data_IF_804566178395
#
_entry.id   IF_804566178395
#
_cell.length_a   1.000
_cell.length_b   1.000
_cell.length_c   1.000
_cell.angle_alpha   90.00
_cell.angle_beta   90.00
_cell.angle_gamma   90.00
#
_symmetry.space_group_name_H-M   'P 1'
#
loop_
_entity.id
_entity.type
_entity.pdbx_description
1 polymer ?
#
# COMPACT_ATOMS: atom_id res chain seq x y z
N UNK A 1 -0.01 -12.62 -17.32
CA UNK A 1 1.62 -12.82 -17.85
C UNK A 1 1.67 -12.20 -19.44
N UNK A 2 1.66 -11.09 -20.09
CA UNK A 2 1.92 -10.87 -21.16
C UNK A 2 3.13 -10.63 -21.18
N UNK A 3 4.46 -11.16 -21.90
CA UNK A 3 5.92 -10.67 -22.48
C UNK A 3 5.21 -10.18 -23.19
N UNK A 4 5.35 -9.13 -23.62
CA UNK A 4 5.39 -8.49 -25.11
C UNK A 4 7.30 -8.60 -25.23
N UNK A 5 7.61 -9.76 -26.19
CA UNK A 5 9.27 -9.39 -26.67
C UNK A 5 9.34 -8.25 -27.28
N UNK A 6 10.20 -7.55 -27.03
CA UNK A 6 10.57 -6.79 -27.87
C UNK A 6 12.04 -6.81 -28.83
N UNK A 7 11.88 -7.00 -30.08
CA UNK A 7 12.97 -7.25 -30.99
C UNK A 7 13.99 -6.39 -30.95
N UNK A 8 15.23 -6.83 -30.84
CA UNK A 8 16.71 -5.82 -31.38
C UNK A 8 16.57 -4.62 -32.41
N UNK A 9 16.71 -3.85 -31.75
CA UNK A 9 17.31 -2.53 -32.59
C UNK A 9 18.32 -2.52 -32.05
N UNK A 10 19.32 -2.77 -33.08
CA UNK A 10 20.69 -2.21 -33.17
C UNK A 10 20.66 -1.03 -34.34
N UNK A 11 21.94 -0.40 -32.68
CA UNK A 11 22.47 0.60 -33.56
C UNK A 11 21.25 2.38 -32.93
N UNK A 12 22.09 2.97 -31.51
CA UNK A 12 22.32 3.80 -30.93
C UNK A 12 23.53 3.83 -30.44
N UNK A 13 24.97 4.38 -30.89
CA UNK A 13 25.46 4.54 -29.69
C UNK A 13 25.85 5.25 -28.40
N UNK A 14 25.15 4.91 -27.57
CA UNK A 14 25.00 5.45 -26.14
C UNK A 14 25.49 6.25 -25.71
N UNK A 15 25.25 7.35 -25.65
CA UNK A 15 25.75 8.26 -24.31
C UNK A 15 25.15 7.72 -23.26
N UNK A 16 26.45 7.69 -22.09
CA UNK A 16 26.06 7.34 -20.99
C UNK A 16 25.82 8.29 -20.11
N UNK A 17 24.62 8.98 -20.64
CA UNK A 17 23.47 9.65 -19.81
C UNK A 17 23.16 9.15 -18.64
N UNK A 18 24.25 9.49 -17.25
CA UNK A 18 23.67 9.13 -16.13
C UNK A 18 22.22 9.44 -16.13
N UNK A 19 21.45 8.09 -15.58
CA UNK A 19 19.50 8.30 -14.98
C UNK A 19 19.70 9.56 -13.97
N UNK A 20 19.08 10.42 -13.84
CA UNK A 20 19.26 11.69 -12.72
C UNK A 20 19.02 11.06 -11.30
N UNK A 21 18.34 10.31 -12.00
CA UNK A 21 17.31 10.11 -9.80
C UNK A 21 18.56 8.31 -9.82
N UNK A 22 19.66 8.63 -9.08
CA UNK A 22 20.59 7.49 -8.29
C UNK A 22 19.48 6.53 -7.90
N UNK A 23 18.69 6.53 -6.89
CA UNK A 23 17.52 6.11 -5.82
C UNK A 23 17.11 5.17 -6.95
N UNK A 24 16.63 5.20 -8.28
CA UNK A 24 15.72 4.47 -9.27
C UNK A 24 17.37 3.72 -10.03
N UNK A 25 17.68 2.29 -8.84
CA UNK A 25 18.42 1.53 -9.99
C UNK A 25 18.44 1.29 -11.34
N UNK A 26 19.87 1.28 -11.88
CA UNK A 26 19.90 1.95 -13.38
C UNK A 26 19.55 0.00 -13.83
N UNK A 27 18.97 -0.63 -13.33
CA UNK A 27 18.06 -1.96 -13.63
C UNK A 27 17.35 -2.35 -14.13
N UNK A 28 16.54 -1.90 -15.21
CA UNK A 28 15.19 -2.52 -15.85
C UNK A 28 15.12 -4.14 -16.04
N UNK A 29 13.66 -4.39 -15.75
CA UNK A 29 12.52 -3.84 -15.24
C UNK A 29 12.89 -3.50 -13.92
N UNK A 30 12.26 -2.72 -13.00
CA UNK A 30 11.62 -2.90 -11.71
C UNK A 30 10.25 -3.85 -12.08
N UNK A 31 10.27 -4.64 -10.97
CA UNK A 31 9.08 -5.17 -10.55
C UNK A 31 8.49 -4.41 -9.31
N UNK A 32 7.35 -3.78 -9.26
CA UNK A 32 6.63 -3.13 -8.03
C UNK A 32 5.19 -3.87 -7.86
N UNK A 33 4.79 -4.77 -6.56
CA UNK A 33 4.47 -5.10 -6.24
C UNK A 33 2.65 -4.50 -5.28
N UNK A 34 2.45 -4.06 -6.26
CA UNK A 34 0.82 -3.41 -6.21
C UNK A 34 -0.01 -4.17 -5.24
N UNK A 35 0.05 -3.20 -4.11
CA UNK A 35 -0.87 -4.15 -2.83
C UNK A 35 -0.24 -5.13 -2.17
N UNK A 36 1.47 -5.26 -2.80
CA UNK A 36 1.82 -6.90 -2.31
C UNK A 36 1.24 -8.10 -3.15
N UNK A 37 1.41 -9.12 -2.82
CA UNK A 37 1.04 -10.19 -3.84
C UNK A 37 -0.61 -10.32 -3.99
N UNK A 38 -1.14 -8.94 -4.00
CA UNK A 38 -2.95 -9.28 -3.89
C UNK A 38 -3.85 -10.09 -5.22
N UNK A 39 -2.81 -10.99 -5.88
CA UNK A 39 -3.80 -12.10 -6.65
C UNK A 39 -3.42 -12.89 -6.22
N UNK A 40 -3.12 -13.68 -5.09
CA UNK A 40 -3.12 -14.48 -4.06
C UNK A 40 -3.08 -14.68 -2.45
N UNK A 41 -2.86 -13.34 -2.24
CA UNK A 41 -3.08 -12.94 -0.65
C UNK A 41 -4.08 -11.67 -0.68
N UNK A 42 -5.15 -11.55 0.43
CA UNK A 42 -5.65 -10.18 0.57
C UNK A 42 -4.49 -8.73 0.45
N UNK A 43 -5.08 -8.06 -0.39
CA UNK A 43 -4.36 -6.67 -0.29
C UNK A 43 -4.17 -6.17 0.83
N UNK A 44 -3.27 -5.21 1.13
CA UNK A 44 -2.45 -4.19 1.70
C UNK A 44 -2.35 -5.15 2.96
N UNK A 45 -1.89 -6.10 3.15
CA UNK A 45 -1.17 -6.83 4.38
C UNK A 45 0.02 -7.00 4.74
N UNK A 46 0.93 -7.20 6.20
CA UNK A 46 2.64 -7.17 5.82
C UNK A 46 2.71 -8.93 5.28
N UNK A 47 2.00 -9.73 5.37
CA UNK A 47 2.05 -11.47 5.09
C UNK A 47 2.21 -11.13 2.83
N UNK A 48 1.42 -10.16 2.44
CA UNK A 48 0.84 -10.09 1.10
C UNK A 48 2.43 -9.29 1.11
N UNK A 49 2.79 -8.30 1.12
CA UNK A 49 3.94 -7.82 0.97
C UNK A 49 5.50 -8.78 1.27
N UNK A 50 5.06 -9.09 2.51
CA UNK A 50 6.45 -10.17 2.69
C UNK A 50 6.42 -11.54 1.20
N UNK A 51 5.14 -11.91 0.88
CA UNK A 51 5.42 -12.72 0.15
C UNK A 51 5.36 -12.12 -1.39
N UNK A 52 5.08 -11.00 -1.92
CA UNK A 52 5.77 -10.33 -2.88
C UNK A 52 7.23 -10.66 -3.12
N UNK A 53 7.72 -9.72 -1.35
CA UNK A 53 9.13 -9.63 -1.62
C UNK A 53 9.76 -11.14 -1.96
N UNK A 54 9.30 -11.94 -1.14
CA UNK A 54 9.69 -13.49 -1.56
C UNK A 54 9.73 -13.75 -3.02
N UNK A 55 8.69 -13.58 -3.34
CA UNK A 55 8.21 -13.77 -5.16
C UNK A 55 9.29 -13.00 -6.31
N UNK A 56 10.06 -11.84 -5.24
CA UNK A 56 11.25 -11.44 -6.39
C UNK A 56 10.96 -10.13 -6.54
N UNK A 57 9.66 -8.87 -5.86
CA UNK A 57 9.53 -7.73 -5.97
C UNK A 57 10.76 -6.85 -5.53
N UNK A 58 11.01 -6.50 -6.21
CA UNK A 58 12.02 -4.97 -6.16
C UNK A 58 11.45 -4.11 -5.06
N UNK A 59 10.26 -3.28 -5.47
CA UNK A 59 9.49 -2.47 -4.71
C UNK A 59 7.85 -2.65 -3.88
N UNK A 60 7.56 -2.24 -2.87
CA UNK A 60 6.17 -2.19 -2.90
C UNK A 60 5.57 -1.31 -2.48
N UNK A 61 4.41 -1.19 -2.88
CA UNK A 61 3.35 -0.52 -3.02
C UNK A 61 2.35 -0.49 -2.11
N UNK A 62 2.32 0.82 -0.96
CA UNK A 62 1.31 0.48 -0.05
C UNK A 62 0.22 2.07 -0.59
N UNK A 63 -0.77 1.82 -0.82
CA UNK A 63 -1.85 2.73 -0.52
C UNK A 63 -2.34 3.44 1.04
N UNK A 64 -2.50 4.78 1.37
CA UNK A 64 -2.57 5.33 2.60
C UNK A 64 -3.57 5.98 2.44
N UNK A 65 -4.12 5.55 3.90
CA UNK A 65 -5.48 6.50 4.35
C UNK A 65 -5.70 6.93 5.83
N UNK A 66 -6.31 7.76 6.55
CA UNK A 66 -6.10 7.79 7.60
C UNK A 66 -6.91 7.17 8.51
N UNK A 67 -6.37 6.69 9.99
CA UNK A 67 -7.56 5.82 10.87
C UNK A 67 -8.52 7.72 11.73
N UNK A 68 -9.30 7.93 12.31
CA UNK A 68 -10.04 8.28 13.28
C UNK A 68 -9.00 9.62 13.79
N UNK A 69 -7.79 8.74 14.31
CA UNK A 69 -6.59 9.11 15.22
C UNK A 69 -5.17 9.44 14.57
N UNK A 70 -5.26 9.74 13.81
CA UNK A 70 -4.96 10.36 12.46
C UNK A 70 -3.59 9.34 12.11
N UNK A 71 -3.68 8.21 12.09
CA UNK A 71 -2.68 7.60 11.91
C UNK A 71 -2.41 6.50 10.64
N UNK A 72 -1.92 6.92 9.89
CA UNK A 72 -1.18 6.54 8.53
C UNK A 72 -1.38 4.61 8.15
N UNK A 73 -2.87 4.73 7.68
CA UNK A 73 -3.16 2.54 7.47
C UNK A 73 -2.93 2.69 6.15
N UNK A 74 -3.16 0.94 6.14
CA UNK A 74 -2.43 0.93 4.38
C UNK A 74 -3.85 0.44 3.96
N UNK A 75 -4.60 0.94 3.33
CA UNK A 75 -5.90 0.69 2.64
C UNK A 75 -6.02 1.42 1.20
N UNK A 76 -6.21 0.99 0.00
CA UNK A 76 -6.68 1.62 -0.92
C UNK A 76 -8.04 2.79 -0.76
N UNK A 77 -9.06 1.98 -0.71
CA UNK A 77 -10.43 2.54 -0.59
C UNK A 77 -10.64 3.21 1.20
N UNK A 78 -10.89 4.45 1.36
CA UNK A 78 -11.45 4.80 2.58
C UNK A 78 -12.41 4.31 2.85
N UNK A 79 -13.07 3.13 2.49
CA UNK A 79 -14.30 2.15 3.03
C UNK A 79 -13.38 0.49 3.31
N UNK A 80 -13.81 -0.01 4.20
CA UNK A 80 -13.72 -1.25 5.05
C UNK A 80 -14.58 -2.44 3.90
N UNK A 81 -15.76 -2.39 3.45
CA UNK A 81 -16.31 -3.48 3.84
C UNK A 81 -15.80 -4.70 2.38
N UNK A 82 -15.03 -3.54 1.52
CA UNK A 82 -14.89 -5.06 0.37
C UNK A 82 -13.69 -5.87 0.82
N UNK A 83 -13.07 -5.58 1.84
CA UNK A 83 -11.19 -5.74 1.94
C UNK A 83 -11.01 -6.06 3.02
N UNK A 84 -12.37 -6.09 4.05
CA UNK A 84 -12.01 -6.70 5.58
C UNK A 84 -13.42 -7.13 6.07
N UNK A 85 -13.50 -7.62 7.08
CA UNK A 85 -14.41 -8.58 7.68
C UNK A 85 -14.97 -7.76 8.60
N UNK A 86 -14.93 -6.03 8.18
CA UNK A 86 -16.24 -5.57 8.79
C UNK A 86 -17.37 -5.46 9.52
N UNK A 87 -18.06 -6.32 8.00
CA UNK A 87 -19.53 -6.39 7.88
C UNK A 87 -20.32 -7.13 9.08
N UNK A 88 -18.79 -8.23 9.78
CA UNK A 88 -19.35 -9.38 10.40
C UNK A 88 -19.15 -8.92 11.71
N UNK A 89 -18.66 -7.94 11.99
CA UNK A 89 -18.74 -7.06 13.48
C UNK A 89 -19.66 -6.57 13.95
N UNK A 90 -20.49 -6.96 14.85
CA UNK A 90 -21.69 -6.49 16.03
C UNK A 90 -21.46 -5.28 16.23
N UNK A 91 -20.70 -4.92 16.72
CA UNK A 91 -19.88 -3.89 17.86
C UNK A 91 -19.93 -2.64 16.81
N UNK A 92 -19.86 -2.61 15.38
CA UNK A 92 -19.47 -1.61 14.59
C UNK A 92 -20.71 -1.32 13.35
N UNK A 93 -21.72 -2.33 13.59
CA UNK A 93 -23.02 -1.76 12.82
C UNK A 93 -23.35 -0.73 12.36
N UNK A 94 -23.62 -0.09 13.43
CA UNK A 94 -24.15 1.43 14.07
C UNK A 94 -23.39 2.30 12.88
N UNK A 95 -22.02 2.40 13.03
CA UNK A 95 -21.17 3.24 12.43
C UNK A 95 -21.41 3.16 10.48
N UNK A 96 -22.12 2.17 10.09
CA UNK A 96 -22.37 2.25 8.99
C UNK A 96 -23.00 3.86 8.44
N UNK A 97 -22.26 4.42 7.38
CA UNK A 97 -23.37 5.44 6.65
C UNK A 97 -22.98 5.79 5.96
N UNK A 98 -23.76 6.78 4.69
CA UNK A 98 -23.39 7.51 3.37
C UNK A 98 -21.88 7.97 3.38
N UNK A 99 -21.12 7.73 2.36
CA UNK A 99 -19.94 8.80 2.17
C UNK A 99 -19.61 10.18 2.21
N UNK A 100 -18.69 9.76 3.25
CA UNK A 100 -18.06 11.64 3.49
C UNK A 100 -17.25 12.01 2.18
N UNK A 101 -16.88 10.98 1.07
CA UNK A 101 -16.10 10.97 0.60
C UNK A 101 -16.39 11.25 -0.84
N UNK A 102 -16.19 12.27 -1.54
CA UNK A 102 -16.54 13.07 -2.57
C UNK A 102 -16.50 11.60 -4.08
N UNK A 103 -15.47 10.90 -4.01
CA UNK A 103 -15.18 9.90 -4.63
C UNK A 103 -16.20 8.76 -4.75
N UNK A 104 -16.31 8.58 -3.20
CA UNK A 104 -17.52 7.10 -3.40
C UNK A 104 -18.75 7.72 -2.74
N UNK A 105 -19.73 8.89 -3.36
CA UNK A 105 -20.74 10.18 -2.88
C UNK A 105 -21.76 8.61 -2.90
N UNK A 106 -22.06 7.83 -3.77
CA UNK A 106 -23.23 6.97 -3.73
C UNK A 106 -23.26 6.07 -2.94
N UNK A 107 -22.05 5.47 -2.14
CA UNK A 107 -22.16 4.50 -0.88
C UNK A 107 -22.64 4.81 0.12
N UNK A 108 -22.86 3.86 0.77
CA UNK A 108 -23.05 3.90 2.40
C UNK A 108 -22.30 2.26 2.97
N UNK A 109 -21.31 2.91 3.68
CA UNK A 109 -20.58 1.94 3.48
C UNK A 109 -19.79 2.28 5.39
N UNK A 110 -18.53 1.48 5.95
CA UNK A 110 -17.75 1.82 7.35
C UNK A 110 -16.56 2.53 6.46
N UNK A 111 -16.51 3.33 7.16
CA UNK A 111 -15.10 4.61 6.52
C UNK A 111 -14.17 4.84 7.62
N UNK A 112 -12.72 4.17 7.43
CA UNK A 112 -11.22 4.13 7.92
C UNK A 112 -11.62 5.02 8.61
N UNK A 113 -11.51 6.57 8.41
CA UNK A 113 -11.54 7.90 9.33
C UNK A 113 -12.68 7.71 10.16
N UNK A 114 -13.81 6.70 10.62
CA UNK A 114 -14.32 6.75 11.59
C UNK A 114 -13.44 5.93 12.65
N UNK A 115 -12.64 4.88 12.53
CA UNK A 115 -12.13 4.01 13.29
C UNK A 115 -11.03 4.58 13.95
N UNK A 116 -10.46 4.80 15.22
CA UNK A 116 -9.15 4.75 15.85
C UNK A 116 -8.02 3.60 15.33
N UNK A 117 -6.92 3.50 15.64
CA UNK A 117 -6.43 2.40 14.99
C UNK A 117 -6.32 0.93 15.96
N UNK A 118 -6.65 1.34 17.20
CA UNK A 118 -6.76 -0.07 17.96
C UNK A 118 -8.02 -0.25 17.25
N UNK A 119 -9.23 -0.16 16.89
CA UNK A 119 -10.39 -0.52 16.84
C UNK A 119 -10.34 -1.21 14.90
N UNK A 120 -9.15 -0.61 14.00
CA UNK A 120 -8.80 -1.25 12.97
C UNK A 120 -8.17 -2.55 13.21
N UNK A 121 -7.19 -2.69 14.39
CA UNK A 121 -6.56 -3.61 14.29
C UNK A 121 -7.44 -5.18 14.71
N UNK A 122 -8.47 -4.64 15.14
CA UNK A 122 -9.52 -6.31 15.38
C UNK A 122 -9.97 -6.27 14.37
N UNK A 123 -9.71 -5.62 13.11
CA UNK A 123 -10.30 -6.11 11.71
C UNK A 123 -9.39 -7.14 11.46
N UNK A 124 -10.00 -7.91 9.91
CA UNK A 124 -9.14 -9.13 9.36
C UNK A 124 -9.27 -8.50 7.68
N UNK A 125 -8.40 -8.14 7.07
CA UNK A 125 -8.59 -8.45 5.61
C UNK A 125 -8.90 -9.84 4.99
N UNK A 126 -9.63 -9.09 3.88
CA UNK A 126 -10.14 -10.52 3.13
C UNK A 126 -9.43 -10.37 1.33
N UNK A 127 -10.30 -11.05 0.66
CA UNK A 127 -9.73 -11.08 -0.71
C UNK A 127 -10.95 -10.63 -1.14
N UNK A 128 -11.23 -9.36 -2.26
CA UNK A 128 -12.57 -8.93 -2.71
C UNK A 128 -13.00 -9.32 -3.92
N UNK A 129 -11.70 -9.91 -4.75
CA UNK A 129 -11.78 -10.15 -6.17
C UNK A 129 -12.12 -11.70 -6.12
N UNK A 130 -13.41 -12.12 -6.95
CA UNK A 130 -14.00 -13.30 -7.38
C UNK A 130 -12.84 -14.07 -8.62
N UNK A 131 -12.78 -15.21 -7.87
CA UNK A 131 -11.74 -16.12 -8.58
C UNK A 131 -10.13 -16.15 -7.90
N UNK A 132 -9.67 -14.94 -7.38
CA UNK A 132 -8.78 -15.16 -6.16
C UNK A 132 -9.23 -16.07 -5.28
N UNK A 133 -7.52 -16.66 -4.70
CA UNK A 133 -8.41 -17.33 -3.26
C UNK A 133 -8.37 -17.00 -1.98
N UNK A 134 -9.10 -17.40 -1.17
CA UNK A 134 -9.94 -16.72 0.22
C UNK A 134 -9.43 -17.41 1.39
N UNK A 135 -8.72 -18.36 0.92
CA UNK A 135 -7.78 -19.38 1.84
C UNK A 135 -7.09 -18.09 2.94
N UNK A 136 -6.61 -16.96 3.08
CA UNK A 136 -6.27 -16.26 3.57
C UNK A 136 -7.21 -15.26 4.29
N UNK A 137 -8.69 -15.28 4.01
CA UNK A 137 -9.62 -14.29 4.68
C UNK A 137 -9.51 -14.62 6.19
N UNK A 138 -9.69 -13.25 6.88
CA UNK A 138 -10.04 -13.33 8.36
C UNK A 138 -8.70 -13.60 9.41
N UNK A 139 -7.38 -13.53 8.26
CA UNK A 139 -6.28 -13.79 9.10
C UNK A 139 -5.71 -12.45 9.06
N UNK A 140 -5.06 -11.89 8.64
CA UNK A 140 -3.84 -10.96 8.35
C UNK A 140 -4.88 -9.29 9.03
N UNK A 141 -3.94 -8.96 9.40
CA UNK A 141 -4.34 -7.31 10.09
C UNK A 141 -4.40 -6.18 9.00
N UNK A 142 -4.99 -5.23 9.34
CA UNK A 142 -4.46 -3.69 8.32
C UNK A 142 -3.03 -3.66 9.20
N UNK A 143 -2.15 -3.35 8.23
CA UNK A 143 -0.88 -2.66 9.24
C UNK A 143 -1.18 -1.20 9.16
N UNK A 144 -0.39 -0.34 9.55
CA UNK A 144 0.01 0.76 9.38
C UNK A 144 0.79 1.42 8.58
N UNK A 145 1.58 2.28 7.82
CA UNK A 145 2.13 2.84 7.13
C UNK A 145 3.73 2.11 7.88
N UNK A 146 3.92 2.82 8.81
CA UNK A 146 5.26 2.48 9.74
C UNK A 146 5.71 1.00 9.74
N UNK A 147 4.51 0.02 10.07
CA UNK A 147 4.90 -1.08 10.23
C UNK A 147 5.28 -1.99 8.68
N UNK A 148 4.83 -1.18 7.49
CA UNK A 148 5.18 -1.52 6.07
C UNK A 148 6.73 -1.28 5.79
N UNK A 149 6.77 -0.07 6.39
CA UNK A 149 8.21 0.63 6.36
C UNK A 149 9.16 -0.45 6.83
N UNK A 150 9.22 -0.20 8.38
CA UNK A 150 10.03 -1.72 9.10
C UNK A 150 10.19 -2.95 8.37
N UNK A 151 9.13 -3.46 8.00
CA UNK A 151 9.36 -4.95 6.87
C UNK A 151 10.07 -4.69 5.94
N UNK A 152 9.97 -3.24 5.01
CA UNK A 152 10.72 -3.21 4.09
C UNK A 152 12.36 -3.25 4.14
N UNK A 153 12.83 -2.27 5.31
CA UNK A 153 13.85 -1.66 6.13
C UNK A 153 14.62 -3.54 6.44
N UNK A 154 13.81 -4.41 6.72
CA UNK A 154 14.15 -5.59 7.39
C UNK A 154 14.57 -6.72 6.45
N UNK A 155 14.70 -5.99 4.85
CA UNK A 155 14.86 -7.16 3.83
C UNK A 155 15.37 -6.70 2.94
N UNK A 156 16.15 -7.25 1.73
CA UNK A 156 16.18 -7.04 0.60
C UNK A 156 16.13 -7.86 -0.23
N UNK A 157 15.96 -7.09 -1.71
CA UNK A 157 15.94 -7.54 -2.87
C UNK A 157 16.67 -8.66 -3.15
N UNK A 158 15.93 -9.64 -4.23
CA UNK A 158 16.68 -11.19 -4.35
C UNK A 158 17.70 -10.69 -5.25
N UNK A 159 18.17 -9.26 -5.70
CA UNK A 159 19.61 -8.73 -6.15
C UNK A 159 20.47 -8.51 -4.95
N UNK A 160 19.97 -8.41 -3.75
CA UNK A 160 20.76 -8.18 -2.62
C UNK A 160 20.85 -6.58 -2.47
N UNK A 161 19.85 -5.58 -3.31
CA UNK A 161 19.36 -4.34 -2.78
C UNK A 161 18.66 -3.57 -1.92
N UNK A 162 18.61 -2.94 -1.21
CA UNK A 162 17.44 -2.44 -0.17
C UNK A 162 15.44 -2.00 -0.83
N UNK A 163 15.01 -3.12 -0.23
CA UNK A 163 13.82 -2.67 -0.72
C UNK A 163 12.86 -1.30 -1.24
N UNK A 164 12.56 -1.25 -2.58
CA UNK A 164 12.00 -0.15 -2.54
C UNK A 164 10.61 0.38 -2.05
N UNK A 165 9.93 1.32 -2.06
CA UNK A 165 8.54 1.78 -1.33
C UNK A 165 8.26 2.76 -2.22
N UNK A 166 7.11 2.40 -2.53
CA UNK A 166 6.39 3.53 -3.46
C UNK A 166 4.53 3.64 -2.57
N UNK A 167 5.10 4.85 -1.93
CA UNK A 167 3.23 5.13 -1.35
C UNK A 167 2.92 5.85 -2.08
N UNK A 168 1.26 5.46 -2.22
CA UNK A 168 0.29 6.03 -2.71
C UNK A 168 -0.72 7.24 -1.67
N UNK A 169 -0.78 8.29 -1.61
CA UNK A 169 -2.05 9.46 -0.71
C UNK A 169 -3.27 9.33 -1.36
N UNK A 170 -4.25 7.90 -0.34
CA UNK A 170 -5.63 8.19 -1.65
C UNK A 170 -6.26 8.84 -0.58
N UNK A 171 -7.23 9.98 -1.79
CA UNK A 171 -8.51 10.68 -1.33
C UNK A 171 -8.10 11.36 -0.63
N UNK A 172 -6.75 12.29 -0.31
CA UNK A 172 -5.83 13.51 0.14
C UNK A 172 -6.99 14.98 0.60
N UNK A 173 -7.85 15.25 -0.98
CA UNK A 173 -8.69 16.27 -0.40
C UNK A 173 -9.55 16.23 0.95
N UNK A 174 -10.42 14.83 0.58
CA UNK A 174 -11.33 14.19 1.00
C UNK A 174 -10.63 14.05 2.65
N UNK A 175 -9.60 13.55 3.24
CA UNK A 175 -8.92 13.58 4.35
C UNK A 175 -8.77 15.27 4.83
N UNK A 176 -8.20 15.77 4.00
CA UNK A 176 -7.73 17.41 4.30
C UNK A 176 -9.71 18.20 4.99
N UNK A 177 -10.73 17.94 4.36
CA UNK A 177 -11.62 18.29 4.88
C UNK A 177 -12.38 17.84 5.94
N UNK A 178 -11.83 16.39 6.44
CA UNK A 178 -12.27 16.34 7.70
C UNK A 178 -11.04 16.59 8.78
N UNK A 179 -10.15 17.31 8.62
CA UNK A 179 -9.13 17.32 9.81
C UNK A 179 -8.08 17.20 9.45
N UNK A 180 -7.40 16.35 8.03
CA UNK A 180 -6.32 15.63 8.00
C UNK A 180 -5.68 16.05 6.85
N UNK A 181 -5.09 17.95 6.66
CA UNK A 181 -4.48 18.40 5.81
C UNK A 181 -2.97 17.51 5.44
N UNK A 182 -2.66 17.80 6.72
CA UNK A 182 -0.95 16.86 6.66
C UNK A 182 -0.54 15.34 6.36
N UNK A 183 -1.15 15.37 5.48
CA UNK A 183 -1.15 13.70 4.55
C UNK A 183 0.74 13.50 4.57
N UNK A 184 0.76 14.48 2.99
CA UNK A 184 2.21 14.41 2.93
C UNK A 184 2.92 14.74 3.81
N UNK A 185 2.99 15.64 4.56
CA UNK A 185 4.13 15.65 5.65
C UNK A 185 4.18 14.14 6.85
N UNK A 186 2.97 13.65 6.82
CA UNK A 186 2.99 12.27 7.58
C UNK A 186 3.72 11.13 6.94
N UNK A 187 3.19 11.17 5.45
CA UNK A 187 4.70 10.47 4.93
C UNK A 187 5.73 10.32 4.87
N UNK A 188 6.17 12.11 4.45
CA UNK A 188 7.62 12.43 4.49
C UNK A 188 7.98 12.10 6.28
N UNK A 189 7.39 12.26 6.81
CA UNK A 189 8.05 12.32 8.39
C UNK A 189 8.51 10.55 8.48
N UNK A 190 7.11 9.79 8.31
CA UNK A 190 7.50 8.33 8.76
C UNK A 190 8.87 7.96 7.81
N UNK A 191 8.74 7.96 6.48
CA UNK A 191 9.78 8.20 6.00
C UNK A 191 11.41 8.45 6.42
N UNK A 192 11.04 9.52 7.03
CA UNK A 192 12.30 10.28 7.45
C UNK A 192 12.60 9.29 8.75
N UNK A 193 11.49 8.82 9.96
CA UNK A 193 11.77 8.13 11.14
C UNK A 193 11.96 6.73 10.69
N UNK A 194 12.07 6.42 9.43
CA UNK A 194 12.20 5.16 8.95
C UNK A 194 13.63 5.34 8.34
N UNK A 195 14.37 6.21 7.91
CA UNK A 195 15.80 6.38 7.30
C UNK A 195 15.82 6.22 5.86
N UNK A 196 14.45 6.12 5.03
CA UNK A 196 14.37 6.14 3.80
C UNK A 196 14.10 7.52 3.04
N UNK A 197 14.37 8.57 3.37
CA UNK A 197 14.33 9.92 2.82
C UNK A 197 15.28 10.56 2.14
N UNK A 198 16.50 9.58 2.39
CA UNK A 198 18.23 10.18 2.05
C UNK A 198 18.55 9.70 0.41
N UNK A 199 19.61 10.18 0.15
CA UNK A 199 19.86 9.95 -1.44
C UNK A 199 20.44 8.67 -1.97
N UNK A 200 20.07 7.70 -0.96
CA UNK A 200 20.00 5.92 -1.48
C UNK A 200 18.99 5.63 -0.72
N UNK A 201 17.72 6.44 -0.41
CA UNK A 201 16.58 5.48 -0.33
C UNK A 201 16.13 5.10 -1.68
N UNK A 202 15.06 3.90 -1.80
CA UNK A 202 14.23 3.42 -3.01
C UNK A 202 12.82 3.85 -2.59
#
# INVERSE_FOLDING_TARGET
LALIGCDTLSGASGGSGSWPYASLGHKTPLLIAHRGASGHMPEHTLEGYQRALNDGADCIEPDLVFSKDGVLVVRHDTYLSTTTNVASKPEFASRKRKSPDPEFSDREDWWAADFTLAELKTLRAVQPFKGRTKMFDGLYQIPTFDEVLELAKSRVTVTSEPVCVYPEAKSPAYHAGIGHADMAEKILASLKKHGMDGAGAR
#
